data_IF_651603106394
#
_entry.id   IF_651603106394
#
_cell.length_a   1.000
_cell.length_b   1.000
_cell.length_c   1.000
_cell.angle_alpha   90.00
_cell.angle_beta   90.00
_cell.angle_gamma   90.00
#
_symmetry.space_group_name_H-M   'P 1'
#
loop_
_entity.id
_entity.type
_entity.pdbx_description
1 polymer ?
#
# COMPACT_ATOMS: atom_id res chain seq x y z
N UNK A 1 -10.99 -10.83 -7.99
CA UNK A 1 -11.09 -9.23 -7.31
C UNK A 1 -12.76 -9.43 -8.07
N UNK A 2 -14.28 -8.97 -7.97
CA UNK A 2 -15.27 -8.43 -8.70
C UNK A 2 -14.94 -7.10 -9.68
N UNK A 3 -16.09 -7.43 -10.63
CA UNK A 3 -15.94 -6.04 -11.53
C UNK A 3 -15.22 -4.77 -10.46
N UNK A 4 -14.33 -3.93 -11.12
CA UNK A 4 -14.12 -3.06 -10.43
C UNK A 4 -14.37 -1.65 -10.98
N UNK A 5 -14.57 -0.68 -10.03
CA UNK A 5 -15.12 0.83 -11.24
C UNK A 5 -13.79 1.60 -11.22
N UNK A 6 -13.41 2.61 -12.06
CA UNK A 6 -11.99 2.82 -11.98
C UNK A 6 -12.93 4.65 -12.10
N UNK A 7 -12.50 5.46 -11.11
CA UNK A 7 -12.66 6.30 -10.82
C UNK A 7 -11.40 7.60 -10.66
N UNK A 8 -11.36 8.42 -11.27
CA UNK A 8 -10.70 10.05 -11.73
C UNK A 8 -10.58 10.70 -10.24
N UNK A 9 -9.66 10.90 -10.17
CA UNK A 9 -9.58 11.88 -9.07
C UNK A 9 -9.40 13.31 -8.95
N UNK A 10 -9.01 13.72 -10.77
CA UNK A 10 -9.08 14.76 -11.24
C UNK A 10 -7.52 15.47 -11.10
N UNK A 11 -7.17 14.94 -10.40
CA UNK A 11 -5.58 15.24 -9.95
C UNK A 11 -4.31 14.90 -10.88
N UNK A 12 -3.97 16.13 -11.31
CA UNK A 12 -2.39 15.65 -12.36
C UNK A 12 -1.33 15.20 -11.34
N UNK A 13 -0.83 13.90 -11.83
CA UNK A 13 0.42 13.85 -11.33
C UNK A 13 1.87 13.33 -11.81
N UNK A 14 2.43 13.56 -11.60
CA UNK A 14 4.37 13.51 -12.42
C UNK A 14 4.83 12.36 -11.82
N UNK A 15 4.65 11.65 -10.46
CA UNK A 15 5.36 10.93 -9.88
C UNK A 15 6.72 11.10 -9.42
N UNK A 16 7.08 10.13 -8.34
CA UNK A 16 8.39 10.92 -7.97
C UNK A 16 9.91 10.80 -9.06
N UNK A 17 9.86 9.68 -10.09
CA UNK A 17 10.87 9.89 -10.99
C UNK A 17 11.04 10.64 -11.72
N UNK A 18 9.82 11.51 -12.10
CA UNK A 18 9.60 12.53 -13.01
C UNK A 18 10.42 14.04 -12.46
N UNK A 19 10.45 13.99 -11.14
CA UNK A 19 11.45 15.12 -10.94
C UNK A 19 13.04 14.42 -10.31
N UNK A 20 13.20 13.11 -10.63
CA UNK A 20 14.87 12.69 -10.43
C UNK A 20 15.68 12.78 -11.83
N UNK A 21 14.37 12.52 -13.03
CA UNK A 21 14.82 12.39 -14.18
C UNK A 21 14.89 13.61 -15.02
N UNK A 22 14.30 14.90 -14.82
CA UNK A 22 13.95 15.99 -15.36
C UNK A 22 13.94 15.75 -16.54
N UNK A 23 12.90 14.90 -16.60
CA UNK A 23 12.58 14.72 -18.73
C UNK A 23 11.29 15.82 -18.63
N UNK A 24 11.26 16.20 -19.61
CA UNK A 24 9.68 16.74 -20.15
C UNK A 24 8.73 15.95 -20.51
N UNK A 25 7.89 15.73 -19.58
CA UNK A 25 6.61 14.82 -19.86
C UNK A 25 5.62 15.23 -19.40
N UNK A 26 3.99 15.13 -20.14
CA UNK A 26 3.03 15.46 -19.96
C UNK A 26 2.66 15.04 -18.49
N UNK A 27 2.06 15.19 -17.44
CA UNK A 27 1.35 14.24 -16.01
C UNK A 27 0.32 13.51 -16.59
N UNK A 28 0.42 12.80 -15.67
CA UNK A 28 -0.59 11.71 -15.79
C UNK A 28 -1.57 11.53 -15.19
N UNK A 29 -2.79 11.21 -15.11
CA UNK A 29 -4.19 11.25 -14.32
C UNK A 29 -4.32 10.54 -12.85
N UNK A 30 -4.42 10.63 -12.24
CA UNK A 30 -4.62 10.00 -10.77
C UNK A 30 -5.59 8.91 -10.48
N UNK A 31 -5.52 7.43 -10.94
CA UNK A 31 -7.11 6.81 -10.56
C UNK A 31 -6.92 6.19 -9.50
N UNK A 32 -8.11 5.19 -9.03
CA UNK A 32 -8.25 4.09 -7.81
C UNK A 32 -9.36 3.12 -8.48
N UNK A 33 -9.02 1.94 -8.51
CA UNK A 33 -10.54 1.44 -8.40
C UNK A 33 -10.83 0.98 -6.80
N UNK A 34 -12.56 1.03 -7.20
CA UNK A 34 -13.15 1.00 -6.15
C UNK A 34 -14.55 -0.35 -6.42
N UNK A 35 -14.89 -1.10 -5.31
CA UNK A 35 -15.86 -1.86 -4.90
C UNK A 35 -16.48 -2.17 -4.14
N UNK A 36 -17.83 -2.66 -3.71
CA UNK A 36 -18.15 -3.04 -2.45
C UNK A 36 -17.14 -3.86 -1.51
N UNK A 37 -16.46 -4.49 -2.25
CA UNK A 37 -15.17 -5.21 -1.12
C UNK A 37 -14.03 -4.08 -0.73
N UNK A 38 -13.61 -3.49 -1.36
CA UNK A 38 -12.76 -2.79 -1.29
C UNK A 38 -13.53 -1.86 -0.34
N UNK A 39 -14.67 -0.87 -0.30
CA UNK A 39 -14.82 0.03 0.61
C UNK A 39 -15.32 -0.97 1.99
N UNK A 40 -15.56 -2.12 2.15
CA UNK A 40 -15.72 -2.74 3.23
C UNK A 40 -14.63 -3.18 4.21
N UNK A 41 -13.34 -3.08 3.32
CA UNK A 41 -11.81 -3.67 4.25
C UNK A 41 -11.77 -2.32 5.51
N UNK A 42 -10.95 -2.85 6.07
CA UNK A 42 -10.89 -1.99 7.46
C UNK A 42 -9.26 -2.61 7.26
N UNK A 43 -8.47 -1.06 7.38
CA UNK A 43 -7.07 -0.35 7.61
C UNK A 43 -6.89 0.33 8.67
N UNK A 44 -5.94 -0.69 9.20
CA UNK A 44 -4.82 -0.58 10.33
C UNK A 44 -3.77 0.17 10.47
N UNK A 45 -3.60 1.66 10.41
CA UNK A 45 -2.16 1.81 11.04
C UNK A 45 -1.87 1.69 12.28
N UNK A 46 0.09 0.39 12.43
CA UNK A 46 0.35 0.63 13.92
C UNK A 46 1.16 1.47 13.84
N UNK A 47 1.59 2.57 13.56
CA UNK A 47 2.37 4.03 13.73
C UNK A 47 1.41 4.80 14.61
N UNK A 48 0.16 4.89 13.93
CA UNK A 48 -0.25 5.72 14.68
C UNK A 48 -1.72 4.80 15.96
N UNK A 49 -1.62 3.68 16.05
CA UNK A 49 -2.69 3.19 16.40
C UNK A 49 -3.82 3.56 16.13
N UNK A 50 -4.22 3.53 14.89
CA UNK A 50 -5.92 3.99 14.52
C UNK A 50 -5.86 3.58 13.10
N UNK A 51 -7.54 3.50 12.90
CA UNK A 51 -8.17 3.06 11.76
C UNK A 51 -7.83 4.38 10.76
N UNK A 52 -7.64 3.72 9.35
CA UNK A 52 -7.29 4.77 8.19
C UNK A 52 -8.40 4.15 7.21
N UNK A 53 -8.68 5.03 6.21
CA UNK A 53 -9.22 4.86 5.15
C UNK A 53 -7.99 4.20 3.94
N UNK A 54 -9.21 3.46 2.93
CA UNK A 54 -8.33 3.08 2.01
C UNK A 54 -7.87 4.17 1.15
N UNK A 55 -8.61 4.91 0.55
CA UNK A 55 -8.09 5.58 -0.21
C UNK A 55 -8.55 7.29 0.55
N UNK A 56 -7.95 8.22 1.60
CA UNK A 56 -7.81 8.89 1.46
C UNK A 56 -8.06 10.40 0.19
N UNK A 57 -8.78 10.77 -0.34
CA UNK A 57 -8.94 11.41 -1.20
C UNK A 57 -8.75 13.22 -0.85
N UNK A 58 -8.75 13.80 -0.03
CA UNK A 58 -8.19 14.82 0.49
C UNK A 58 -6.52 14.97 0.11
N UNK A 59 -6.05 13.70 1.16
CA UNK A 59 -4.42 13.92 0.34
C UNK A 59 -4.33 13.91 -0.83
N UNK A 60 -4.81 13.31 -1.73
CA UNK A 60 -4.89 13.52 -3.35
C UNK A 60 -4.78 15.43 -3.73
N UNK A 61 -5.14 16.05 -3.06
CA UNK A 61 -4.55 17.20 -3.81
C UNK A 61 -3.91 17.88 -2.71
N UNK A 62 -2.74 17.42 -2.13
CA UNK A 62 -1.66 17.78 -1.37
C UNK A 62 -0.60 17.80 -2.11
N UNK A 63 0.79 17.51 -1.10
CA UNK A 63 1.98 17.63 -1.87
C UNK A 63 2.40 16.76 -2.71
N UNK A 64 1.76 15.57 -2.39
CA UNK A 64 2.07 13.82 -3.00
C UNK A 64 0.66 13.48 -3.24
N UNK A 65 0.44 13.43 -4.22
CA UNK A 65 -1.33 12.88 -4.49
C UNK A 65 -1.05 11.14 -4.29
N UNK A 66 0.29 10.89 -4.19
CA UNK A 66 -0.30 9.42 -3.96
C UNK A 66 -0.10 8.90 -2.53
N UNK A 67 -0.52 10.31 -1.40
CA UNK A 67 -0.45 9.56 -0.17
C UNK A 67 -2.23 8.81 -0.10
N UNK A 68 -2.90 9.19 -0.43
CA UNK A 68 -4.08 9.06 -1.14
C UNK A 68 -4.02 7.37 -0.93
N UNK A 69 -3.64 6.47 -1.04
CA UNK A 69 -3.20 4.94 -0.63
C UNK A 69 -2.57 4.98 0.37
N UNK A 70 -3.05 4.59 0.99
CA UNK A 70 -3.30 4.18 2.55
C UNK A 70 -2.28 4.97 3.61
N UNK A 71 -2.79 6.00 3.15
CA UNK A 71 -2.00 7.40 4.21
C UNK A 71 -0.28 7.54 4.09
N UNK A 72 0.04 6.75 2.76
CA UNK A 72 1.10 7.00 2.13
C UNK A 72 1.83 5.94 2.84
N UNK A 73 3.68 6.23 3.14
CA UNK A 73 4.45 5.51 3.35
C UNK A 73 4.61 5.03 4.95
N UNK A 74 3.96 3.71 5.08
CA UNK A 74 4.37 3.39 6.40
C UNK A 74 4.78 2.62 6.93
N UNK A 75 5.16 2.09 8.03
CA UNK A 75 6.31 0.73 8.81
C UNK A 75 5.28 -0.25 7.81
N UNK A 76 3.91 -0.26 9.18
CA UNK A 76 2.96 -1.50 9.54
C UNK A 76 1.58 -0.99 9.01
N UNK A 77 1.43 -1.46 7.85
CA UNK A 77 -0.24 -1.26 7.87
C UNK A 77 -0.88 -2.80 7.56
N UNK A 78 -2.08 -2.95 8.61
CA UNK A 78 -2.87 -4.13 8.31
C UNK A 78 -4.56 -3.95 7.74
N UNK A 79 -4.29 -4.45 6.57
CA UNK A 79 -6.09 -5.09 5.80
C UNK A 79 -6.75 -5.95 6.28
N UNK A 80 -7.61 -5.77 6.85
CA UNK A 80 -8.59 -6.59 6.97
C UNK A 80 -10.16 -7.13 6.19
N UNK A 81 -10.01 -8.39 5.46
CA UNK A 81 -11.24 -8.27 4.46
C UNK A 81 -12.22 -9.02 5.51
N UNK A 82 -13.43 -8.25 6.21
CA UNK A 82 -14.13 -8.82 6.61
C UNK A 82 -15.34 -9.80 6.05
N UNK A 83 -14.95 -9.87 5.05
CA UNK A 83 -16.18 -10.58 3.51
C UNK A 83 -15.24 -11.65 3.15
N UNK A 84 -14.31 -11.96 3.55
CA UNK A 84 -12.97 -12.83 3.03
C UNK A 84 -13.47 -14.42 3.23
N UNK A 85 -13.97 -15.19 2.04
CA UNK A 85 -14.30 -16.47 1.96
C UNK A 85 -13.38 -17.58 2.56
N UNK A 86 -12.20 -17.21 2.60
CA UNK A 86 -11.08 -18.18 3.71
C UNK A 86 -10.41 -17.78 4.23
N UNK A 87 -9.79 -18.16 5.13
CA UNK A 87 -8.65 -17.38 6.27
C UNK A 87 -7.45 -17.73 5.75
N UNK A 88 -7.01 -16.80 4.46
CA UNK A 88 -5.88 -16.60 3.93
C UNK A 88 -5.04 -15.53 4.62
N UNK A 89 -3.33 -15.35 5.13
CA UNK A 89 -3.01 -14.39 5.48
C UNK A 89 -1.71 -14.30 4.42
N UNK A 90 -1.38 -12.88 3.89
CA UNK A 90 -0.20 -12.33 3.04
C UNK A 90 0.23 -11.40 3.94
N UNK A 91 1.46 -11.83 3.97
CA UNK A 91 2.65 -10.11 4.40
C UNK A 91 3.05 -9.48 3.24
N UNK A 92 3.40 -8.43 3.01
CA UNK A 92 3.62 -7.99 1.64
C UNK A 92 4.75 -7.07 2.24
N UNK A 93 6.08 -7.30 1.97
CA UNK A 93 7.13 -6.84 1.61
C UNK A 93 7.26 -5.70 0.84
N UNK A 94 7.32 -4.25 1.14
CA UNK A 94 7.03 -3.38 0.41
C UNK A 94 7.58 -1.57 0.09
N UNK A 95 7.65 -1.38 -0.66
CA UNK A 95 7.62 0.53 -0.95
C UNK A 95 6.55 0.64 -1.48
N UNK A 96 6.36 2.19 -1.33
CA UNK A 96 5.32 2.86 -1.88
C UNK A 96 4.30 2.50 -2.70
N UNK A 97 5.33 1.82 -3.66
CA UNK A 97 3.82 1.18 -4.81
C UNK A 97 3.06 -0.06 -4.86
N UNK A 98 3.73 -0.23 -3.60
CA UNK A 98 2.78 -1.52 -3.07
C UNK A 98 1.27 -0.69 -2.03
N UNK A 99 1.22 0.44 -2.01
CA UNK A 99 -0.20 1.08 -1.38
C UNK A 99 -1.24 0.95 -2.35
N UNK A 100 -1.03 1.41 -3.50
CA UNK A 100 -1.94 1.33 -4.52
C UNK A 100 -2.95 -0.34 -4.87
N UNK A 101 -1.72 -1.13 -5.08
CA UNK A 101 -2.14 -2.68 -5.71
C UNK A 101 -2.61 -3.69 -4.38
N UNK A 102 -2.08 -3.47 -2.99
CA UNK A 102 -2.43 -4.07 -1.64
C UNK A 102 -3.67 -4.53 -1.24
N UNK A 103 -4.83 -3.13 -1.17
CA UNK A 103 -6.38 -3.24 -1.49
C UNK A 103 -6.82 -4.07 -2.41
N UNK A 104 -6.14 -4.46 -3.51
CA UNK A 104 -6.74 -5.73 -4.48
C UNK A 104 -6.63 -6.79 -4.45
N UNK A 105 -5.77 -7.01 -3.56
CA UNK A 105 -4.79 -8.62 -3.21
C UNK A 105 -5.74 -9.11 -2.06
N UNK A 106 -6.65 -8.37 -1.61
CA UNK A 106 -7.95 -8.55 -0.47
C UNK A 106 -8.56 -9.81 -0.91
N UNK A 107 -8.67 -9.88 -2.43
CA UNK A 107 -9.63 -11.02 -3.18
C UNK A 107 -9.25 -12.39 -2.69
N UNK A 108 -7.78 -12.34 -2.80
CA UNK A 108 -7.65 -13.85 -2.20
C UNK A 108 -6.81 -13.75 -0.90
N UNK A 109 -6.97 -13.01 0.07
CA UNK A 109 -6.91 -12.49 1.15
C UNK A 109 -7.48 -12.15 2.64
N UNK A 110 -7.96 -12.37 3.87
CA UNK A 110 -8.57 -12.25 5.00
C UNK A 110 -8.03 -10.87 5.17
N UNK A 111 -6.56 -11.11 5.45
CA UNK A 111 -6.03 -10.35 5.91
C UNK A 111 -4.51 -9.92 5.37
N UNK A 112 -4.22 -8.87 5.48
CA UNK A 112 -3.06 -8.47 4.31
C UNK A 112 -1.63 -7.33 5.65
N UNK A 113 -0.74 -7.74 5.82
CA UNK A 113 0.21 -6.78 6.43
C UNK A 113 1.45 -6.63 5.45
N UNK A 114 0.98 -5.45 5.63
CA UNK A 114 2.43 -4.85 4.59
C UNK A 114 3.23 -4.27 5.26
N UNK A 115 4.81 -4.18 4.95
CA UNK A 115 5.67 -3.75 5.39
C UNK A 115 6.45 -3.39 4.95
N UNK A 116 6.69 -2.11 5.99
CA UNK A 116 8.40 -1.39 4.62
C UNK A 116 9.25 -1.14 5.84
N UNK A 117 10.53 -2.51 5.44
CA UNK A 117 11.26 -1.84 6.21
C UNK A 117 12.62 -0.91 5.56
N UNK A 118 12.06 0.56 4.65
CA UNK A 118 12.88 1.20 5.06
C UNK A 118 12.93 2.14 6.40
N UNK A 119 11.68 1.47 6.85
CA UNK A 119 11.20 2.97 8.18
C UNK A 119 10.85 1.83 9.57
N UNK A 120 11.05 0.42 9.19
CA UNK A 120 11.36 -0.65 10.39
C UNK A 120 12.45 -1.49 10.38
N UNK A 121 13.31 -2.15 11.41
CA UNK A 121 14.25 -2.27 11.36
C UNK A 121 14.06 -4.13 11.77
N UNK A 122 14.41 -5.06 10.57
CA UNK A 122 14.28 -6.49 10.80
C UNK A 122 13.73 -7.14 12.22
N UNK A 123 14.72 -6.51 13.03
CA UNK A 123 15.04 -6.74 14.49
C UNK A 123 13.75 -6.42 15.34
N UNK A 124 12.92 -5.51 14.64
CA UNK A 124 11.64 -5.18 15.35
C UNK A 124 10.13 -5.79 14.79
N UNK A 125 10.48 -6.39 13.68
CA UNK A 125 9.14 -6.91 13.14
C UNK A 125 8.52 -8.40 13.64
N UNK A 126 10.04 -9.07 14.27
CA UNK A 126 9.44 -10.41 15.17
C UNK A 126 8.80 -10.06 16.25
N UNK A 127 8.91 -9.13 16.81
CA UNK A 127 8.06 -8.56 18.05
C UNK A 127 6.43 -7.88 17.18
N UNK A 128 6.30 -7.42 16.39
CA UNK A 128 4.97 -6.65 16.37
C UNK A 128 4.22 -7.84 14.62
N UNK A 129 4.83 -8.69 14.35
CA UNK A 129 4.23 -9.36 13.06
C UNK A 129 4.66 -11.31 13.64
N UNK A 130 3.51 -12.26 13.83
CA UNK A 130 3.61 -13.49 14.02
C UNK A 130 3.74 -14.17 12.53
N UNK A 131 5.07 -13.82 11.94
CA UNK A 131 5.14 -14.74 11.02
C UNK A 131 4.63 -16.21 10.56
N UNK A 132 5.03 -17.10 11.67
CA UNK A 132 4.30 -18.21 11.65
C UNK A 132 3.18 -18.61 11.28
N UNK A 133 1.76 -17.61 11.21
CA UNK A 133 0.28 -17.24 11.28
C UNK A 133 0.36 -16.67 9.53
N UNK A 134 1.43 -16.30 8.89
CA UNK A 134 1.20 -16.24 7.40
C UNK A 134 0.86 -17.31 6.34
N UNK A 135 0.26 -17.63 5.62
CA UNK A 135 -0.11 -18.46 4.33
C UNK A 135 0.79 -18.09 3.15
N UNK A 136 1.19 -16.88 3.16
CA UNK A 136 1.92 -16.70 2.13
C UNK A 136 2.67 -15.15 2.30
N UNK A 137 4.10 -15.01 1.89
CA UNK A 137 4.96 -14.12 1.72
C UNK A 137 5.27 -12.96 0.60
N UNK A 138 4.94 -12.11 0.32
CA UNK A 138 5.30 -11.23 -1.20
C UNK A 138 6.05 -9.94 -1.18
N UNK A 139 7.70 -9.82 -1.94
CA UNK A 139 8.66 -8.90 -1.99
C UNK A 139 8.14 -8.32 -3.17
N UNK A 140 7.78 -6.77 -3.23
CA UNK A 140 7.01 -5.86 -3.46
C UNK A 140 8.02 -4.93 -3.95
N UNK A 141 9.02 -4.39 -4.70
CA UNK A 141 9.94 -3.61 -4.28
C UNK A 141 10.12 -2.99 -5.84
N UNK A 142 10.15 -1.32 -5.96
CA UNK A 142 10.98 -0.91 -7.31
C UNK A 142 12.39 -1.20 -7.44
N UNK A 143 12.89 -1.27 -9.06
CA UNK A 143 13.79 -1.32 -9.51
C UNK A 143 15.07 -0.01 -8.43
N UNK A 144 14.59 0.81 -8.43
CA UNK A 144 15.52 1.92 -7.41
C UNK A 144 15.50 1.39 -5.99
N UNK A 145 14.72 0.87 -5.34
CA UNK A 145 14.65 0.33 -4.13
C UNK A 145 16.40 -0.92 -3.83
N UNK A 146 15.77 -1.87 -5.25
CA UNK A 146 16.70 -2.59 -5.18
C UNK A 146 18.23 -2.76 -5.23
N UNK A 147 18.34 -1.16 -6.35
CA UNK A 147 19.56 -1.15 -6.70
C UNK A 147 20.30 -0.16 -5.48
N UNK A 148 19.22 0.70 -4.59
CA UNK A 148 19.90 1.53 -3.29
C UNK A 148 19.58 0.46 -2.11
N UNK A 149 20.38 -0.78 -2.20
CA UNK A 149 20.18 -1.81 -1.08
C UNK A 149 20.62 -1.23 0.67
N UNK A 150 21.43 -0.20 0.12
CA UNK A 150 21.60 0.36 1.87
C UNK A 150 20.32 1.30 2.26
N UNK A 151 19.86 1.47 1.54
CA UNK A 151 18.25 1.73 2.04
C UNK A 151 17.46 0.91 2.72
N UNK A 152 17.73 -0.43 2.33
CA UNK A 152 17.18 -1.34 3.57
C UNK A 152 17.71 -1.55 4.36
N UNK A 153 17.29 -1.87 5.44
CA UNK A 153 17.55 -2.22 6.77
C UNK A 153 17.29 -3.11 7.39
#
# INVERSE_FOLDING_TARGET
>A
IGQCEKHDTGVSFYGVYYGQAALPHAPERLFYLDNAVIRSLKVYNAETSSDIPVYDLSAAAGRDPYEMFLGGARSIIRITNPNAAKERRLIVFRDSFGSSIAPLLTAGYSEITLVDIRYISPSSLGKLIDFTKADDALFLYSASVINNSETIK
#
